data_IF_964458711743
#
_entry.id   IF_964458711743
#
_cell.length_a   1.000
_cell.length_b   1.000
_cell.length_c   1.000
_cell.angle_alpha   90.00
_cell.angle_beta   90.00
_cell.angle_gamma   90.00
#
_symmetry.space_group_name_H-M   'P 1'
#
loop_
_entity.id
_entity.type
_entity.pdbx_description
1 polymer ?
#
# COMPACT_ATOMS: atom_id res chain seq x y z
N UNK A 1 -15.61 7.12 -5.12
CA UNK A 1 -17.08 7.34 -5.59
C UNK A 1 -17.11 8.06 -6.52
N UNK A 2 -17.03 8.95 -6.35
CA UNK A 2 -17.20 9.85 -7.62
C UNK A 2 -16.54 9.35 -9.13
N UNK A 3 -14.86 9.24 -8.88
CA UNK A 3 -14.43 9.08 -9.81
C UNK A 3 -14.61 7.40 -10.15
N UNK A 4 -15.13 6.39 -9.62
CA UNK A 4 -15.57 5.43 -10.19
C UNK A 4 -17.15 5.08 -10.69
N UNK A 5 -17.74 6.06 -10.48
CA UNK A 5 -19.06 6.15 -11.10
C UNK A 5 -18.85 7.19 -12.24
N UNK A 6 -17.38 7.54 -13.43
CA UNK A 6 -17.44 7.81 -14.39
C UNK A 6 -17.14 9.91 -13.78
N UNK A 7 -17.67 10.26 -12.48
CA UNK A 7 -17.35 11.59 -12.12
C UNK A 7 -15.71 12.18 -11.93
N UNK A 8 -15.81 13.34 -11.66
CA UNK A 8 -14.82 14.02 -11.46
C UNK A 8 -14.98 14.51 -9.47
N UNK A 9 -13.98 14.55 -8.90
CA UNK A 9 -13.55 14.99 -7.50
C UNK A 9 -12.70 16.30 -7.54
N UNK A 10 -12.88 17.36 -6.75
CA UNK A 10 -11.82 18.33 -6.60
C UNK A 10 -11.39 17.70 -5.04
N UNK A 11 -10.31 18.06 -4.38
CA UNK A 11 -9.51 17.87 -3.20
C UNK A 11 -9.85 19.03 -2.81
N UNK A 12 -10.28 20.06 -1.39
CA UNK A 12 -10.68 21.16 -0.69
C UNK A 12 -9.25 21.24 -0.43
N UNK A 13 -8.56 22.61 -0.28
CA UNK A 13 -7.67 23.13 0.07
C UNK A 13 -7.33 23.78 1.53
N UNK A 14 -8.57 22.99 2.61
CA UNK A 14 -8.37 23.41 3.56
C UNK A 14 -7.95 22.48 4.44
N UNK A 15 -6.33 22.02 4.08
CA UNK A 15 -5.44 21.42 4.94
C UNK A 15 -3.61 21.78 4.27
N UNK A 16 -2.72 21.28 4.95
CA UNK A 16 -1.60 21.15 4.57
C UNK A 16 -1.05 20.81 2.98
N UNK A 17 -0.12 21.44 2.57
CA UNK A 17 0.15 20.99 1.39
C UNK A 17 0.34 19.57 0.91
N UNK A 18 1.23 18.85 2.27
CA UNK A 18 1.76 17.24 2.55
C UNK A 18 0.40 16.79 2.55
N UNK A 19 -0.58 17.31 3.12
CA UNK A 19 -1.84 16.32 3.27
C UNK A 19 -2.82 16.49 2.06
N UNK A 20 -2.62 17.43 1.32
CA UNK A 20 -3.45 17.64 0.04
C UNK A 20 -2.89 16.50 -0.76
N UNK A 21 -1.32 16.71 -1.51
CA UNK A 21 -0.91 15.82 -2.05
C UNK A 21 -1.08 14.34 -1.20
N UNK A 22 -0.53 13.81 -0.48
CA UNK A 22 -1.44 12.61 0.11
C UNK A 22 -2.58 11.89 -0.34
N UNK A 23 -3.45 12.56 -0.06
CA UNK A 23 -5.28 12.28 -0.42
C UNK A 23 -5.31 12.32 -1.81
N UNK A 24 -4.58 13.10 -2.75
CA UNK A 24 -4.27 12.95 -4.37
C UNK A 24 -3.33 11.52 -4.84
N UNK A 25 -2.36 11.25 -3.45
CA UNK A 25 -2.02 9.82 -4.09
C UNK A 25 -2.82 8.83 -3.80
N UNK A 26 -3.56 9.01 -2.61
CA UNK A 26 -4.42 7.76 -2.38
C UNK A 26 -5.66 8.02 -3.26
N UNK A 27 -6.17 8.52 -3.92
CA UNK A 27 -7.19 8.68 -5.21
C UNK A 27 -6.36 8.30 -6.53
N UNK A 28 -5.08 8.10 -7.11
CA UNK A 28 -4.38 7.87 -7.81
C UNK A 28 -4.17 6.30 -7.63
N UNK A 29 -4.30 5.69 -6.57
CA UNK A 29 -3.58 4.68 -6.14
C UNK A 29 -4.69 3.52 -6.25
N UNK A 30 -6.36 4.14 -6.36
CA UNK A 30 -7.09 3.34 -6.23
C UNK A 30 -7.58 2.59 -7.38
N UNK A 31 -7.28 2.66 -8.35
CA UNK A 31 -7.75 2.35 -9.57
C UNK A 31 -6.48 1.96 -10.84
N UNK A 32 -5.38 2.33 -10.38
CA UNK A 32 -4.02 1.36 -11.52
C UNK A 32 -4.20 0.08 -11.88
N UNK A 33 -4.34 -0.61 -12.54
CA UNK A 33 -4.26 -1.91 -13.24
C UNK A 33 -2.74 -2.35 -13.77
N UNK A 34 -1.70 -1.29 -13.24
CA UNK A 34 -0.52 -1.44 -13.07
C UNK A 34 -0.15 -0.31 -12.05
N UNK A 35 0.64 -0.98 -11.18
CA UNK A 35 1.27 -0.27 -9.64
C UNK A 35 2.79 -0.40 -10.52
N UNK A 36 3.24 0.92 -10.94
CA UNK A 36 4.57 1.45 -11.25
C UNK A 36 5.49 1.63 -10.23
N UNK A 37 4.94 1.91 -8.85
CA UNK A 37 6.11 1.50 -7.77
C UNK A 37 5.03 0.84 -6.78
N UNK A 38 5.36 -0.81 -6.52
CA UNK A 38 4.62 -1.38 -5.38
C UNK A 38 5.59 -0.98 -4.28
N UNK A 39 5.08 -0.71 -3.41
CA UNK A 39 5.43 -0.80 -1.71
C UNK A 39 5.86 -2.35 -1.65
N UNK A 40 7.36 -3.16 -1.44
CA UNK A 40 8.13 -4.08 -1.04
C UNK A 40 8.55 -4.00 0.45
N UNK A 41 8.43 -5.60 0.62
CA UNK A 41 9.03 -5.36 2.07
C UNK A 41 10.22 -6.69 1.27
N UNK A 42 11.25 -6.87 2.66
CA UNK A 42 12.25 -8.24 2.34
C UNK A 42 12.38 -8.94 3.76
N UNK A 43 12.40 -10.27 3.08
CA UNK A 43 11.92 -11.49 4.18
C UNK A 43 12.85 -11.01 5.89
N UNK A 44 13.58 -9.87 6.16
CA UNK A 44 14.16 -9.11 6.70
C UNK A 44 12.69 -8.62 7.92
N UNK A 45 12.23 -8.14 7.31
CA UNK A 45 11.20 -7.35 7.92
C UNK A 45 10.03 -8.34 8.88
N UNK A 46 9.45 -7.56 9.89
CA UNK A 46 8.59 -8.26 10.68
C UNK A 46 7.54 -8.22 10.25
N UNK A 47 6.35 -9.29 10.76
CA UNK A 47 4.95 -9.03 10.61
C UNK A 47 4.20 -7.44 10.87
N UNK A 48 5.23 -7.30 12.16
CA UNK A 48 4.84 -5.76 11.91
C UNK A 48 4.71 -4.97 11.40
N UNK A 49 5.48 -4.96 10.82
CA UNK A 49 6.08 -3.69 9.13
C UNK A 49 4.97 -3.56 8.59
N UNK A 50 4.67 -5.18 7.94
CA UNK A 50 3.95 -5.44 6.97
C UNK A 50 2.56 -5.73 6.91
N UNK A 51 1.85 -5.70 8.65
CA UNK A 51 0.54 -5.62 9.12
C UNK A 51 0.30 -3.54 8.63
N UNK A 52 1.50 -2.91 9.47
CA UNK A 52 0.89 -1.60 9.69
C UNK A 52 0.83 -1.29 8.22
N UNK A 53 1.78 -1.28 7.10
CA UNK A 53 2.09 -1.02 6.22
C UNK A 53 0.88 -1.55 4.61
N UNK A 54 0.08 -2.06 5.35
CA UNK A 54 -1.31 -3.17 4.51
C UNK A 54 -2.20 -1.76 5.44
N UNK A 55 -2.27 -1.35 6.27
CA UNK A 55 -3.22 -0.62 7.53
C UNK A 55 -3.29 1.15 6.34
N UNK A 56 -1.74 1.49 6.66
CA UNK A 56 -1.36 2.72 6.42
C UNK A 56 -1.99 2.96 4.60
N UNK A 57 -1.78 1.97 3.66
CA UNK A 57 -2.01 2.22 2.38
C UNK A 57 -3.54 1.87 1.89
N UNK A 58 -4.22 1.07 2.92
CA UNK A 58 -5.81 0.10 2.13
C UNK A 58 -5.31 -0.98 1.96
N UNK A 59 -4.31 -1.60 1.52
CA UNK A 59 -3.89 -2.68 0.46
C UNK A 59 -3.54 -4.14 1.08
N UNK A 60 -4.23 -4.95 0.47
CA UNK A 60 -4.51 -6.69 1.20
C UNK A 60 -3.24 -7.08 0.74
N UNK A 61 -2.20 -6.93 0.01
CA UNK A 61 -0.85 -7.76 0.27
C UNK A 61 -0.17 -6.75 0.36
N UNK A 62 1.03 -7.21 0.08
CA UNK A 62 2.48 -6.89 0.31
C UNK A 62 3.18 -8.01 -0.77
N UNK A 63 4.27 -7.22 -2.11
CA UNK A 63 4.95 -8.05 -2.14
C UNK A 63 6.57 -7.88 -1.55
N UNK A 64 7.50 -9.61 -1.42
CA UNK A 64 8.52 -9.77 -1.06
C UNK A 64 9.57 -9.89 -2.03
N UNK A 65 10.00 -8.20 -1.41
CA UNK A 65 11.84 -8.63 -2.83
C UNK A 65 12.96 -9.36 -1.81
N UNK A 66 13.78 -10.19 -2.37
CA UNK A 66 15.01 -10.37 -1.98
C UNK A 66 15.81 -9.44 -1.09
N UNK A 67 16.44 -8.07 -2.06
CA UNK A 67 16.63 -6.99 -1.32
C UNK A 67 16.28 -5.95 -1.93
N UNK A 68 16.21 -4.94 -1.30
CA UNK A 68 15.99 -3.50 -2.01
C UNK A 68 16.73 -2.98 -2.96
N UNK A 69 18.14 -3.71 -3.04
CA UNK A 69 19.13 -3.40 -4.03
C UNK A 69 18.75 -3.52 -5.77
N UNK A 70 18.43 -5.20 -5.70
CA UNK A 70 18.30 -6.05 -6.65
C UNK A 70 16.28 -6.32 -7.34
N UNK A 71 15.63 -6.04 -5.93
CA UNK A 71 14.11 -6.39 -5.77
C UNK A 71 13.75 -7.49 -6.91
N UNK A 72 14.11 -8.29 -6.69
CA UNK A 72 13.95 -9.84 -7.20
C UNK A 72 12.60 -10.26 -6.52
N UNK A 73 11.44 -10.18 -7.27
CA UNK A 73 10.53 -10.95 -6.19
C UNK A 73 11.03 -12.35 -5.86
N UNK A 74 10.36 -12.60 -4.78
CA UNK A 74 10.47 -13.46 -3.59
C UNK A 74 9.05 -14.42 -3.15
N UNK A 75 8.28 -13.53 -3.09
CA UNK A 75 6.97 -13.67 -2.87
C UNK A 75 6.44 -12.44 -2.37
N UNK A 76 5.04 -12.98 -1.45
CA UNK A 76 3.59 -12.06 -1.42
C UNK A 76 3.18 -12.52 -0.07
N UNK A 77 2.42 -11.86 0.51
CA UNK A 77 2.30 -11.30 1.94
C UNK A 77 0.52 -10.81 1.85
N UNK A 78 -0.21 -11.83 2.46
CA UNK A 78 -1.55 -11.16 2.01
C UNK A 78 -2.11 -10.70 3.73
N UNK A 79 -3.44 -10.14 3.76
CA UNK A 79 -4.05 -9.75 4.72
C UNK A 79 -4.61 -11.53 4.98
N UNK A 80 -4.78 -12.21 4.03
CA UNK A 80 -5.23 -13.28 4.66
C UNK A 80 -4.39 -14.52 5.62
N UNK A 81 -3.13 -14.24 5.09
CA UNK A 81 -1.67 -14.88 5.73
C UNK A 81 -2.17 -14.52 7.20
N UNK A 82 -1.69 -13.41 7.58
CA UNK A 82 -2.08 -13.01 8.51
C UNK A 82 -2.75 -12.87 10.20
N UNK A 83 -3.78 -13.69 9.43
CA UNK A 83 -5.08 -14.31 10.43
C UNK A 83 -4.50 -15.32 10.87
N UNK A 84 -3.27 -16.00 10.48
CA UNK A 84 -3.30 -17.41 11.06
C UNK A 84 -2.04 -16.98 12.37
N UNK A 85 -1.73 -15.67 12.48
CA UNK A 85 -0.59 -15.86 13.17
C UNK A 85 -1.20 -15.11 13.93
N UNK A 86 -0.32 -15.46 15.53
CA UNK A 86 -0.68 -15.00 16.84
C UNK A 86 0.22 -13.91 17.27
N UNK A 87 1.41 -14.76 16.82
CA UNK A 87 2.37 -13.79 17.80
C UNK A 87 3.39 -12.48 16.30
N UNK A 88 3.32 -11.59 16.96
CA UNK A 88 3.71 -10.40 15.92
C UNK A 88 4.62 -9.99 15.77
N UNK A 89 5.62 -10.38 16.36
CA UNK A 89 6.89 -9.80 17.67
C UNK A 89 8.22 -10.78 16.48
#
# INVERSE_FOLDING_TARGET
AMARAGGLGVIHKNMSIEQQADEVRKVKRSENGVIIDPFYLTPSHTIAEADELMGRYRISGVPVVETLENRKLVGILTNRDLRFISDYN
#
